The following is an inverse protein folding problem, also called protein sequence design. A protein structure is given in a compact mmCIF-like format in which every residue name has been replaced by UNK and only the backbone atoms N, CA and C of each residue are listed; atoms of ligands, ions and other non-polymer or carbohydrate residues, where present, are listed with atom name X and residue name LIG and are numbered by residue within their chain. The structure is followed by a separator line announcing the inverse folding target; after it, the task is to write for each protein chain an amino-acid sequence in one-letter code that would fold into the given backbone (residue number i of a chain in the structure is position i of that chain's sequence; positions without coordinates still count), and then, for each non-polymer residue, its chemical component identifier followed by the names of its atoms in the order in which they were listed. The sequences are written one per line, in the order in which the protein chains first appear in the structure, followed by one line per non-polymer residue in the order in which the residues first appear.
data_IF_826303308143
#
_entry.id   IF_826303308143
#
_cell.length_a   1.000
_cell.length_b   1.000
_cell.length_c   1.000
_cell.angle_alpha   90.00
_cell.angle_beta   90.00
_cell.angle_gamma   90.00
#
_symmetry.space_group_name_H-M   'P 1'
#
loop_
_entity.id
_entity.type
_entity.pdbx_description
1 polymer ?
#
# COMPACT_ATOMS: atom_id res chain seq x y z
N UNK A 1 3.79 -11.58 5.59
CA UNK A 1 3.75 -10.62 4.58
C UNK A 1 4.36 -9.23 5.43
N UNK A 2 5.38 -8.74 5.23
CA UNK A 2 6.01 -7.18 5.90
C UNK A 2 5.42 -6.62 5.09
N UNK A 3 4.36 -5.64 5.71
CA UNK A 3 4.40 -4.34 4.98
C UNK A 3 5.56 -3.43 5.05
N UNK A 4 6.25 -2.84 4.23
CA UNK A 4 7.38 -1.86 4.82
C UNK A 4 7.62 -1.11 3.35
N UNK A 5 8.04 0.41 3.31
CA UNK A 5 8.42 0.72 2.11
C UNK A 5 9.61 0.05 1.25
N UNK A 6 9.07 0.00 0.26
CA UNK A 6 9.79 -0.64 -0.90
C UNK A 6 9.22 -1.90 -1.14
N UNK A 7 8.40 -2.19 -0.78
CA UNK A 7 7.24 -3.70 -0.58
C UNK A 7 6.58 -3.37 -1.83
N UNK A 8 6.16 -4.36 -3.33
CA UNK A 8 5.68 -4.29 -3.77
C UNK A 8 3.86 -4.68 -3.59
N UNK A 9 3.31 -4.48 -3.99
CA UNK A 9 1.70 -4.82 -3.45
C UNK A 9 0.89 -4.69 -4.49
N UNK A 10 -0.63 -5.59 -4.86
CA UNK A 10 -1.51 -5.57 -5.65
C UNK A 10 -2.84 -4.61 -4.98
N UNK A 11 -3.15 -3.62 -5.19
CA UNK A 11 -4.51 -3.38 -4.38
C UNK A 11 -5.43 -3.75 -5.65
N UNK A 12 -7.07 -4.43 -5.33
CA UNK A 12 -8.05 -5.16 -6.41
C UNK A 12 -8.22 -3.93 -7.24
N UNK A 13 -8.09 -2.35 -6.98
CA UNK A 13 -9.01 -1.27 -7.76
C UNK A 13 -8.15 -0.80 -8.41
N UNK A 14 -7.12 -0.88 -8.22
CA UNK A 14 -5.88 0.01 -8.37
C UNK A 14 -4.75 -0.60 -9.57
N UNK A 15 -4.26 -1.79 -9.17
CA UNK A 15 -3.52 -3.01 -9.93
C UNK A 15 -2.07 -2.84 -8.71
N UNK A 16 -0.93 -2.92 -9.41
CA UNK A 16 0.35 -2.82 -9.45
C UNK A 16 0.86 -1.81 -8.57
N UNK A 17 1.31 -1.73 -7.27
CA UNK A 17 2.03 -0.27 -6.82
C UNK A 17 3.40 -0.95 -5.82
N UNK A 18 3.61 0.23 -5.68
CA UNK A 18 4.62 0.49 -4.62
C UNK A 18 4.78 1.28 -3.20
N UNK A 19 4.92 0.29 -2.20
CA UNK A 19 4.76 1.40 -0.86
C UNK A 19 6.09 2.39 -0.74
N UNK A 20 5.69 3.39 -0.23
CA UNK A 20 6.79 4.59 -0.66
C UNK A 20 7.23 4.78 0.91
N UNK A 21 5.85 4.50 2.22
CA UNK A 21 6.34 5.48 3.27
C UNK A 21 4.91 4.61 4.03
N UNK A 22 4.74 3.68 5.20
CA UNK A 22 3.86 3.89 5.92
C UNK A 22 4.14 4.13 7.41
N UNK A 23 2.67 4.80 8.03
CA UNK A 23 2.96 5.31 9.18
C UNK A 23 1.67 4.61 9.77
N UNK A 24 2.00 4.51 10.97
CA UNK A 24 1.04 4.38 12.10
C UNK A 24 0.85 3.47 12.58
N UNK A 25 0.21 2.23 13.61
CA UNK A 25 0.47 1.54 14.27
C UNK A 25 -0.96 0.25 13.80
N UNK A 26 -0.86 -0.84 13.99
CA UNK A 26 -1.57 -1.79 14.16
C UNK A 26 -2.98 -1.19 12.91
N UNK A 27 -4.16 -0.79 13.76
CA UNK A 27 -5.25 -1.17 12.81
C UNK A 27 -5.31 0.24 12.22
N UNK A 28 -4.68 0.91 12.60
CA UNK A 28 -4.54 2.63 12.13
C UNK A 28 -3.15 2.90 10.53
N UNK A 29 -2.85 1.68 10.44
CA UNK A 29 -1.34 1.98 9.87
C UNK A 29 -2.06 2.26 8.20
N UNK A 30 -1.15 3.35 7.82
CA UNK A 30 -1.69 4.00 6.29
C UNK A 30 -0.15 3.45 5.42
N UNK A 31 -0.78 3.36 4.23
CA UNK A 31 0.77 2.60 3.79
C UNK A 31 0.50 4.04 2.57
N UNK A 32 1.30 4.96 2.04
CA UNK A 32 1.37 5.61 1.09
C UNK A 32 1.80 4.75 -0.44
N UNK A 33 1.08 4.75 -1.73
CA UNK A 33 1.81 3.67 -2.59
C UNK A 33 1.84 4.48 -4.02
N UNK A 34 2.89 4.37 -4.40
CA UNK A 34 2.54 5.06 -5.97
C UNK A 34 1.79 3.70 -6.82
N UNK A 35 1.20 3.84 -7.57
CA UNK A 35 0.34 2.91 -8.00
C UNK A 35 0.97 2.76 -9.98
N UNK A 36 0.75 2.02 -10.57
CA UNK A 36 1.44 1.89 -12.10
C UNK A 36 0.58 2.94 -12.64
N UNK A 37 0.08 3.55 -12.90
CA UNK A 37 -1.37 4.66 -13.35
C UNK A 37 -0.36 5.76 -12.82
N UNK A 38 0.93 6.15 -11.75
CA UNK A 38 1.23 7.16 -11.54
C UNK A 38 1.25 8.01 -10.64
N UNK A 39 0.03 7.58 -10.07
CA UNK A 39 -0.77 8.53 -8.71
C UNK A 39 -0.37 7.30 -7.43
N UNK A 40 -0.03 8.78 -6.74
CA UNK A 40 0.28 8.69 -5.45
C UNK A 40 -1.11 8.18 -4.46
N UNK A 41 -1.31 7.23 -3.11
CA UNK A 41 -2.37 7.01 -3.15
C UNK A 41 -2.10 6.41 -1.34
N UNK A 42 -2.66 7.36 -0.13
CA UNK A 42 -2.84 6.76 0.97
C UNK A 42 -3.88 5.55 1.11
N UNK A 43 -3.73 4.77 1.75
CA UNK A 43 -4.08 4.02 2.15
C UNK A 43 -4.28 2.81 3.16
N UNK A 44 -5.49 2.72 3.74
CA UNK A 44 -5.36 2.07 5.44
C UNK A 44 -5.45 0.99 4.89
N UNK A 45 -3.58 0.67 5.53
CA UNK A 45 -3.65 -1.51 5.11
C UNK A 45 -5.17 -2.32 5.52
N UNK A 46 -5.60 -1.77 6.68
CA UNK A 46 -6.62 -2.85 7.22
C UNK A 46 -7.96 -2.88 6.19
N UNK A 47 -8.05 -1.90 5.69
CA UNK A 47 -9.06 -1.81 4.85
C UNK A 47 -8.86 -1.85 2.93
N UNK A 48 -7.72 -2.07 2.97
CA UNK A 48 -7.17 -1.75 1.56
C UNK A 48 -7.09 -3.15 0.67
N UNK A 49 -7.40 -4.29 1.13
CA UNK A 49 -6.99 -5.37 0.64
C UNK A 49 -5.95 -5.86 0.19
N UNK A 50 -4.73 -5.10 0.66
CA UNK A 50 -3.38 -5.41 -0.69
C UNK A 50 -3.09 -6.75 -0.20
N UNK A 51 -2.21 -6.97 -1.37
CA UNK A 51 -1.79 -8.68 -1.63
C UNK A 51 -0.16 -8.13 -2.05
N UNK A 52 0.65 -9.27 -1.95
CA UNK A 52 1.75 -8.71 -2.01
C UNK A 52 1.56 -9.38 -4.01
N UNK A 53 2.66 -8.56 -4.26
CA UNK A 53 3.04 -8.72 -5.76
C UNK A 53 3.71 -9.87 -6.17
#
# INVERSE_FOLDING_TARGET
MRLEAGARVVHPRFGDGQILSITGEGRLTRAEIEFADGIRRKVMVAHAGLRPA
#
